data_IF_174513563808
#
_entry.id   IF_174513563808
#
_cell.length_a   1.000
_cell.length_b   1.000
_cell.length_c   1.000
_cell.angle_alpha   90.00
_cell.angle_beta   90.00
_cell.angle_gamma   90.00
#
_symmetry.space_group_name_H-M   'P 1'
#
loop_
_entity.id
_entity.type
_entity.pdbx_description
1 polymer ?
#
# COMPACT_ATOMS: atom_id res chain seq x y z
N UNK A 1 -25.42 -7.04 -23.71
CA UNK A 1 -25.16 -6.02 -22.67
C UNK A 1 -23.98 -5.60 -23.33
N UNK A 2 -24.00 -4.13 -23.40
CA UNK A 2 -22.59 -3.12 -24.05
C UNK A 2 -22.60 -2.56 -22.48
N UNK A 3 -21.60 -2.36 -21.85
CA UNK A 3 -20.88 -2.01 -20.55
C UNK A 3 -20.47 -0.41 -21.41
N UNK A 4 -21.16 0.18 -21.07
CA UNK A 4 -21.75 1.72 -20.91
C UNK A 4 -20.36 2.52 -19.87
N UNK A 5 -19.06 3.17 -20.61
CA UNK A 5 -17.93 3.25 -19.84
C UNK A 5 -18.05 4.45 -19.55
N UNK A 6 -18.23 5.08 -18.15
CA UNK A 6 -18.01 5.99 -17.64
C UNK A 6 -16.94 6.64 -17.39
N UNK A 7 -17.09 7.72 -18.59
CA UNK A 7 -15.44 8.27 -18.54
C UNK A 7 -15.18 9.30 -17.34
N UNK A 8 -14.18 8.87 -16.47
CA UNK A 8 -13.70 9.62 -15.87
C UNK A 8 -13.25 11.53 -15.39
N UNK A 9 -14.16 11.83 -15.16
CA UNK A 9 -14.05 13.42 -15.55
C UNK A 9 -13.84 14.26 -14.12
N UNK A 10 -12.72 13.50 -13.03
CA UNK A 10 -12.22 14.28 -12.19
C UNK A 10 -10.98 14.92 -12.49
N UNK A 11 -10.76 16.49 -12.36
CA UNK A 11 -9.29 16.89 -12.84
C UNK A 11 -7.55 16.42 -12.07
N UNK A 12 -7.18 16.29 -12.65
CA UNK A 12 -5.89 16.44 -11.65
C UNK A 12 -5.28 18.14 -10.70
N UNK A 13 -5.68 17.07 -9.93
CA UNK A 13 -4.92 18.35 -8.83
C UNK A 13 -3.63 18.09 -8.76
N UNK A 14 -2.98 19.80 -8.48
CA UNK A 14 -1.57 19.79 -8.82
C UNK A 14 -1.22 20.15 -6.97
N UNK A 15 0.19 19.81 -6.46
CA UNK A 15 0.39 19.51 -5.15
C UNK A 15 0.16 20.39 -3.77
N UNK A 16 -0.19 21.59 -4.53
CA UNK A 16 -0.87 22.92 -3.69
C UNK A 16 -2.37 22.27 -3.65
N UNK A 17 -3.08 22.01 -4.55
CA UNK A 17 -4.38 21.71 -4.63
C UNK A 17 -4.82 20.28 -3.72
N UNK A 18 -3.97 19.79 -4.07
CA UNK A 18 -4.05 18.15 -3.31
C UNK A 18 -4.06 18.92 -1.78
N UNK A 19 -2.87 18.84 -1.36
CA UNK A 19 -3.00 19.95 0.68
C UNK A 19 -4.45 20.75 0.98
N UNK A 20 -4.58 21.66 -0.05
CA UNK A 20 -5.94 22.77 0.17
C UNK A 20 -7.08 21.69 0.03
N UNK A 21 -7.40 20.55 -0.80
CA UNK A 21 -7.73 19.63 -0.43
C UNK A 21 -8.59 18.91 0.80
N UNK A 22 -7.26 18.44 1.51
CA UNK A 22 -6.94 18.56 2.59
C UNK A 22 -7.41 18.97 3.86
N UNK A 23 -6.84 19.94 3.53
CA UNK A 23 -7.22 21.02 4.91
C UNK A 23 -8.49 21.45 4.63
N UNK A 24 -9.10 21.56 3.57
CA UNK A 24 -10.62 22.10 3.23
C UNK A 24 -11.83 21.01 4.15
N UNK A 25 -10.64 19.14 3.93
CA UNK A 25 -11.73 18.42 4.53
C UNK A 25 -11.48 18.57 6.14
N UNK A 26 -11.16 19.03 6.18
CA UNK A 26 -10.73 19.04 7.93
C UNK A 26 -9.33 18.46 8.10
N UNK A 27 -8.60 18.12 7.79
CA UNK A 27 -7.33 17.68 8.26
C UNK A 27 -6.41 18.78 8.61
N UNK A 28 -6.09 18.52 9.97
CA UNK A 28 -4.75 19.40 10.44
C UNK A 28 -3.52 19.21 9.49
N UNK A 29 -3.19 20.01 8.97
CA UNK A 29 -1.64 19.86 8.87
C UNK A 29 -1.22 20.98 9.38
N UNK A 30 -0.02 20.58 10.56
CA UNK A 30 1.14 21.47 11.61
C UNK A 30 2.21 21.99 10.41
N UNK A 31 2.56 21.30 9.26
CA UNK A 31 3.71 21.57 8.82
C UNK A 31 3.25 21.53 7.35
N UNK A 32 3.17 22.61 6.11
CA UNK A 32 2.39 21.97 5.08
C UNK A 32 3.38 21.92 4.00
N UNK A 33 5.02 22.10 4.62
CA UNK A 33 6.18 21.94 3.57
C UNK A 33 6.29 20.29 3.88
N UNK A 34 6.30 20.32 4.50
CA UNK A 34 6.57 18.63 4.90
C UNK A 34 5.34 17.51 4.30
N UNK A 35 4.45 18.23 4.44
CA UNK A 35 2.75 17.73 3.64
C UNK A 35 3.00 17.21 2.52
N UNK A 36 3.83 18.74 1.81
CA UNK A 36 3.94 18.71 0.26
C UNK A 36 5.31 17.94 0.12
N UNK A 37 5.91 17.85 0.97
CA UNK A 37 7.24 16.53 0.13
C UNK A 37 6.66 15.31 0.66
N UNK A 38 5.74 14.82 1.19
CA UNK A 38 5.36 13.97 1.15
C UNK A 38 4.26 13.38 -0.02
N UNK A 39 3.52 14.19 -0.39
CA UNK A 39 2.91 14.77 -1.56
C UNK A 39 3.48 14.32 -2.60
N UNK A 40 4.74 14.85 -2.81
CA UNK A 40 5.39 14.55 -4.01
C UNK A 40 5.95 13.49 -4.33
N UNK A 41 6.55 13.06 -3.09
CA UNK A 41 7.51 11.91 -3.13
C UNK A 41 6.28 10.39 -2.97
N UNK A 42 5.58 10.06 -2.21
CA UNK A 42 4.77 9.35 -1.82
C UNK A 42 3.29 9.40 -2.74
N UNK A 43 3.15 10.36 -2.72
CA UNK A 43 2.63 10.71 -3.66
C UNK A 43 0.34 10.99 -2.67
N UNK A 44 -0.13 11.42 -3.38
CA UNK A 44 -1.62 11.55 -2.54
C UNK A 44 -2.30 10.10 -2.48
N UNK A 45 -2.64 9.37 -3.23
CA UNK A 45 -2.89 7.89 -2.93
C UNK A 45 -2.70 6.85 -2.16
N UNK A 46 -1.43 6.40 -2.03
CA UNK A 46 -0.83 6.17 -0.56
C UNK A 46 -1.14 6.47 0.50
N UNK A 47 -1.20 7.29 0.98
CA UNK A 47 -1.75 7.69 2.07
C UNK A 47 -2.73 8.19 2.18
N UNK A 48 -3.87 8.18 1.62
CA UNK A 48 -5.33 8.31 1.55
C UNK A 48 -6.01 6.62 1.61
N UNK A 49 -5.03 5.88 1.64
CA UNK A 49 -5.89 4.53 1.78
C UNK A 49 -5.64 4.49 3.66
N UNK A 50 -5.09 5.28 4.22
CA UNK A 50 -4.96 5.60 5.40
C UNK A 50 -5.78 6.43 6.31
N UNK A 51 -6.82 7.27 5.41
CA UNK A 51 -7.60 8.17 5.84
C UNK A 51 -9.25 7.69 6.47
N UNK A 52 -9.34 6.43 6.29
CA UNK A 52 -10.34 6.09 6.75
C UNK A 52 -10.97 5.64 8.52
N UNK A 53 -9.46 5.69 8.81
CA UNK A 53 -9.66 5.41 10.10
C UNK A 53 -10.45 6.93 10.97
N UNK A 54 -9.70 7.98 10.07
CA UNK A 54 -9.59 9.37 10.32
C UNK A 54 -10.24 10.29 9.84
N UNK A 55 -11.92 9.37 9.54
CA UNK A 55 -12.42 9.92 8.35
C UNK A 55 -13.71 9.96 8.96
N UNK A 56 -15.21 10.83 9.08
CA UNK A 56 -16.38 10.38 9.51
C UNK A 56 -16.95 9.72 8.58
N UNK A 57 -17.81 9.11 8.79
CA UNK A 57 -18.71 7.98 7.90
C UNK A 57 -19.34 8.60 6.73
N UNK A 58 -19.28 9.89 6.67
CA UNK A 58 -20.64 10.86 5.66
C UNK A 58 -19.37 12.10 4.92
N UNK A 59 -19.33 11.82 4.16
CA UNK A 59 -18.87 13.27 2.76
C UNK A 59 -16.92 13.39 3.43
N UNK A 60 -16.29 12.44 2.97
CA UNK A 60 -14.99 12.77 3.18
C UNK A 60 -14.50 13.08 4.15
N UNK A 61 -14.76 14.25 4.76
CA UNK A 61 -14.51 14.64 6.13
C UNK A 61 -13.64 14.04 7.01
N UNK A 62 -12.58 14.63 7.69
CA UNK A 62 -11.93 14.20 8.79
C UNK A 62 -12.57 14.87 10.04
N UNK A 63 -12.05 14.21 11.22
CA UNK A 63 -12.76 14.00 12.58
C UNK A 63 -11.79 15.30 13.11
N UNK A 64 -12.27 16.05 14.19
CA UNK A 64 -11.79 17.19 14.92
C UNK A 64 -10.00 17.06 15.12
N UNK A 65 -9.41 16.06 15.08
CA UNK A 65 -8.30 15.40 15.98
C UNK A 65 -7.06 14.99 15.02
N UNK A 66 -7.77 14.92 13.30
CA UNK A 66 -7.05 14.28 12.75
C UNK A 66 -6.08 14.92 12.01
N UNK A 67 -4.86 14.31 12.04
CA UNK A 67 -3.66 15.40 11.38
C UNK A 67 -3.02 14.23 10.65
N UNK A 68 -2.44 14.94 9.54
CA UNK A 68 -2.01 14.52 8.79
C UNK A 68 -0.91 13.97 8.78
N UNK A 69 -0.18 13.85 10.37
CA UNK A 69 1.55 12.99 10.88
C UNK A 69 0.43 12.15 11.70
N UNK A 70 -1.23 11.79 11.57
CA UNK A 70 -1.37 10.58 12.60
C UNK A 70 -1.61 9.22 11.46
N UNK A 71 -2.07 10.15 10.26
CA UNK A 71 -2.18 8.96 8.83
C UNK A 71 -0.16 8.63 8.59
N UNK A 72 0.11 9.83 8.49
CA UNK A 72 1.49 9.43 7.96
C UNK A 72 2.28 8.35 9.01
N UNK A 73 2.35 8.64 10.66
CA UNK A 73 2.67 7.82 11.27
C UNK A 73 2.06 6.41 11.22
N UNK A 74 0.56 6.01 10.80
CA UNK A 74 -0.56 5.11 10.78
C UNK A 74 0.42 4.28 8.81
N UNK A 75 0.91 5.28 7.97
CA UNK A 75 1.42 4.77 6.89
C UNK A 75 3.45 3.99 6.95
N UNK A 76 3.60 4.84 8.18
CA UNK A 76 4.94 4.63 8.55
C UNK A 76 5.23 3.14 8.99
N UNK A 77 3.92 3.27 9.86
CA UNK A 77 3.95 1.74 10.73
C UNK A 77 4.06 0.78 9.90
N UNK A 78 2.91 0.33 8.81
CA UNK A 78 2.52 -0.47 8.14
C UNK A 78 3.47 -0.86 7.20
N UNK A 79 4.57 0.32 6.96
CA UNK A 79 5.50 0.16 5.87
C UNK A 79 6.35 -0.61 6.92
N UNK A 80 6.62 -0.48 7.60
CA UNK A 80 7.68 -0.91 8.56
C UNK A 80 7.52 -2.87 8.65
N UNK A 81 5.76 -2.96 9.62
CA UNK A 81 5.60 -3.95 9.67
C UNK A 81 5.71 -5.14 8.07
N UNK A 82 4.96 -4.66 6.90
CA UNK A 82 5.77 -4.94 5.60
C UNK A 82 7.15 -5.57 5.21
N UNK A 83 7.80 -4.70 5.34
CA UNK A 83 9.49 -4.84 5.44
C UNK A 83 9.95 -6.40 6.71
N UNK A 84 9.21 -6.02 7.68
CA UNK A 84 9.70 -7.17 8.27
C UNK A 84 8.76 -8.71 8.43
N UNK A 85 7.27 -8.79 7.78
CA UNK A 85 7.05 -9.70 7.18
C UNK A 85 7.66 -10.49 5.81
N UNK A 86 8.09 -9.43 5.13
CA UNK A 86 8.42 -9.86 3.67
C UNK A 86 10.41 -10.39 4.27
N UNK A 87 10.78 -9.85 5.17
CA UNK A 87 11.52 -10.50 5.09
C UNK A 87 11.75 -12.04 6.03
N UNK A 88 10.65 -12.18 6.65
CA UNK A 88 10.21 -13.53 7.86
C UNK A 88 10.06 -14.34 6.03
N UNK A 89 8.81 -14.36 5.64
CA UNK A 89 8.10 -14.68 4.08
C UNK A 89 9.45 -14.94 3.17
N UNK A 90 10.48 -14.33 2.97
CA UNK A 90 11.53 -14.53 2.25
C UNK A 90 12.04 -16.00 2.55
N UNK A 91 12.53 -16.25 3.97
CA UNK A 91 12.91 -17.20 4.78
C UNK A 91 12.33 -18.14 4.77
N UNK A 92 10.94 -18.69 4.67
CA UNK A 92 10.17 -19.56 4.97
C UNK A 92 10.00 -20.09 3.69
N UNK A 93 10.10 -19.03 2.40
CA UNK A 93 9.88 -19.30 1.19
C UNK A 93 10.81 -20.40 0.49
N UNK A 94 12.59 -19.97 0.85
CA UNK A 94 13.28 -20.61 0.92
C UNK A 94 13.40 -22.18 1.29
N UNK A 95 13.02 -22.15 2.75
CA UNK A 95 12.94 -23.13 3.43
C UNK A 95 12.22 -24.66 2.58
N UNK A 96 10.62 -24.42 2.15
CA UNK A 96 9.59 -24.69 1.72
C UNK A 96 10.30 -25.21 0.19
N UNK A 97 11.10 -24.44 -0.58
CA UNK A 97 11.28 -24.75 -1.74
C UNK A 97 12.31 -25.55 -1.88
N UNK A 98 13.62 -25.58 -1.17
CA UNK A 98 14.37 -26.28 -0.47
C UNK A 98 14.14 -28.04 -0.11
N UNK A 99 13.17 -27.74 0.74
CA UNK A 99 12.71 -29.05 1.04
C UNK A 99 11.80 -29.74 0.33
N UNK A 100 10.75 -29.35 -0.92
CA UNK A 100 10.53 -29.74 -1.58
C UNK A 100 11.55 -30.21 -3.07
N UNK A 101 12.50 -29.45 -3.30
CA UNK A 101 13.87 -29.69 -3.82
C UNK A 101 14.68 -31.27 -3.34
N UNK A 102 14.99 -31.14 -2.07
CA UNK A 102 15.94 -31.77 -1.50
C UNK A 102 14.93 -33.40 -1.74
N UNK A 103 13.71 -33.07 -1.52
CA UNK A 103 12.80 -34.66 -1.76
C UNK A 103 12.42 -35.30 -2.50
N UNK A 104 12.02 -34.47 -3.93
CA UNK A 104 12.04 -34.72 -4.88
C UNK A 104 13.52 -35.37 -5.83
N UNK A 105 14.55 -34.79 -5.36
CA UNK A 105 16.22 -34.80 -6.12
C UNK A 105 15.99 -36.37 -5.88
N UNK A 106 16.49 -36.96 -4.35
CA UNK A 106 16.20 -38.02 -3.94
C UNK A 106 15.48 -38.59 -4.56
N UNK A 107 13.95 -38.12 -4.69
CA UNK A 107 13.10 -39.55 -5.34
C UNK A 107 13.08 -39.78 -6.86
N UNK A 108 13.17 -38.53 -7.62
CA UNK A 108 13.58 -38.56 -8.85
C UNK A 108 14.36 -38.03 -9.51
N UNK A 109 15.43 -37.78 -8.89
CA UNK A 109 16.84 -37.44 -9.62
C UNK A 109 16.50 -35.80 -9.97
N UNK A 110 18.42 -35.28 -9.98
CA UNK A 110 18.28 -34.18 -9.40
C UNK A 110 17.37 -32.98 -10.89
N UNK A 111 16.71 -33.11 -11.71
CA UNK A 111 16.20 -32.68 -12.56
C UNK A 111 14.56 -33.28 -12.82
N UNK A 112 14.15 -33.66 -11.41
CA UNK A 112 12.81 -33.69 -11.18
C UNK A 112 11.63 -33.15 -11.98
N UNK A 113 12.24 -31.38 -11.94
CA UNK A 113 11.21 -30.12 -12.32
C UNK A 113 11.55 -30.14 -13.81
N UNK A 114 11.96 -31.15 -14.59
CA UNK A 114 11.54 -31.13 -15.96
C UNK A 114 10.74 -31.94 -16.51
N UNK A 115 10.23 -32.66 -15.79
CA UNK A 115 9.54 -34.60 -16.05
C UNK A 115 7.83 -33.49 -15.51
N UNK A 116 6.92 -33.26 -16.27
CA UNK A 116 5.79 -32.78 -16.30
C UNK A 116 5.14 -33.80 -15.74
N UNK A 117 4.99 -34.80 -15.52
CA UNK A 117 4.21 -35.72 -14.86
C UNK A 117 3.94 -35.80 -13.77
N UNK A 118 5.57 -35.22 -12.81
CA UNK A 118 5.29 -34.93 -11.20
C UNK A 118 4.44 -33.29 -10.40
N UNK A 119 3.93 -32.65 -11.40
CA UNK A 119 3.23 -32.06 -11.38
C UNK A 119 1.30 -32.18 -11.13
#
# INVERSE_FOLDING_TARGET
MAIQLRTYAKPALNLQRQLCLLQNNGLIVPNPDRALHYLRFIGYYRPSRYFPPFQKNTDNQFNKDASFDHILNLYIFDRQLHLLVMDTVERVEVAVRTSISNTMSEQHGPHWYLDADLF
#
